data_IF_129765478006
#
_entry.id   IF_129765478006
#
_cell.length_a   1.000
_cell.length_b   1.000
_cell.length_c   1.000
_cell.angle_alpha   90.00
_cell.angle_beta   90.00
_cell.angle_gamma   90.00
#
_symmetry.space_group_name_H-M   'P 1'
#
loop_
_entity.id
_entity.type
_entity.pdbx_description
1 polymer ?
#
# COMPACT_ATOMS: atom_id res chain seq x y z
N UNK A 1 10.32 -7.97 2.22
CA UNK A 1 9.59 -6.77 1.56
C UNK A 1 11.19 -6.03 1.29
N UNK A 2 10.99 -5.85 0.19
CA UNK A 2 12.02 -4.77 -0.73
C UNK A 2 11.73 -3.28 -0.03
N UNK A 3 12.50 -2.69 0.72
CA UNK A 3 12.90 -1.11 0.59
C UNK A 3 13.28 -0.39 -0.25
N UNK A 4 13.57 -0.95 -1.18
CA UNK A 4 14.46 -0.24 -2.50
C UNK A 4 13.48 1.11 -2.95
N UNK A 5 12.33 0.59 -3.81
CA UNK A 5 11.70 1.98 -3.86
C UNK A 5 11.22 3.14 -3.04
N UNK A 6 10.95 3.20 -1.88
CA UNK A 6 10.88 3.67 -0.38
C UNK A 6 12.22 4.51 -0.04
N UNK A 7 13.50 3.74 -0.41
CA UNK A 7 15.00 4.26 0.05
C UNK A 7 14.94 5.66 -0.73
N UNK A 8 16.08 6.19 0.03
CA UNK A 8 16.71 7.07 -0.23
C UNK A 8 17.50 7.05 -1.77
N UNK A 9 16.71 7.88 -2.71
CA UNK A 9 17.55 7.64 -4.07
C UNK A 9 16.12 6.43 -4.85
N UNK A 10 15.19 6.09 -4.15
CA UNK A 10 14.54 5.22 -5.01
C UNK A 10 12.79 5.33 -5.66
N UNK A 11 12.28 5.11 -6.42
CA UNK A 11 11.54 5.87 -7.19
C UNK A 11 10.46 6.13 -6.79
N UNK A 12 10.59 5.47 -5.69
CA UNK A 12 9.05 5.85 -4.86
C UNK A 12 9.15 6.74 -3.49
N UNK A 13 10.25 7.60 -3.34
CA UNK A 13 10.66 8.11 -1.91
C UNK A 13 10.21 9.51 -1.86
N UNK A 14 9.57 10.05 -2.86
CA UNK A 14 8.70 11.46 -3.20
C UNK A 14 7.65 11.17 -3.01
N UNK A 15 6.63 11.61 -2.27
CA UNK A 15 6.87 12.55 -1.02
C UNK A 15 7.60 11.51 0.41
N UNK A 16 8.50 12.17 0.69
CA UNK A 16 9.11 12.04 1.43
C UNK A 16 8.13 12.01 3.36
N UNK A 17 7.62 11.17 3.33
CA UNK A 17 7.00 11.58 4.56
C UNK A 17 6.72 10.19 5.02
N UNK A 18 6.92 9.63 6.40
CA UNK A 18 6.94 8.47 7.48
C UNK A 18 5.48 8.19 7.12
N UNK A 19 4.38 9.01 6.67
CA UNK A 19 3.24 8.31 6.42
C UNK A 19 3.19 7.69 4.99
N UNK A 20 3.73 8.07 3.71
CA UNK A 20 3.25 7.74 2.64
C UNK A 20 3.90 6.38 2.45
N UNK A 21 5.61 6.61 3.12
CA UNK A 21 6.69 5.43 2.79
C UNK A 21 5.53 4.03 3.58
N UNK A 22 4.73 4.62 5.04
CA UNK A 22 4.34 3.46 5.83
C UNK A 22 2.82 2.73 5.07
N UNK A 23 2.30 3.65 4.55
CA UNK A 23 1.31 3.12 3.64
C UNK A 23 1.49 2.61 2.27
N UNK A 24 2.92 2.55 1.81
CA UNK A 24 3.44 1.78 0.88
C UNK A 24 3.33 0.74 1.26
N UNK A 25 4.40 0.05 2.28
CA UNK A 25 5.22 -0.57 2.90
C UNK A 25 3.78 -1.71 3.64
N UNK A 26 2.90 -1.28 3.95
CA UNK A 26 1.38 -1.65 4.18
C UNK A 26 0.93 -2.71 3.51
N UNK A 27 0.57 -1.55 2.05
CA UNK A 27 -0.71 -2.18 0.73
C UNK A 27 0.11 -2.85 0.50
N UNK A 28 1.75 -2.88 -0.25
CA UNK A 28 2.26 -4.07 -0.72
C UNK A 28 2.42 -5.23 -0.11
N UNK A 29 2.18 -5.38 1.66
CA UNK A 29 2.56 -6.79 2.12
C UNK A 29 1.27 -7.20 2.10
N UNK A 30 0.01 -6.46 2.43
CA UNK A 30 -1.50 -6.61 1.91
C UNK A 30 -1.42 -7.24 0.88
N UNK A 31 -1.37 -6.43 -0.38
CA UNK A 31 -1.37 -7.56 -1.74
C UNK A 31 -0.07 -8.91 -2.12
N UNK A 32 0.51 -8.93 -0.89
CA UNK A 32 0.91 -10.20 -0.79
C UNK A 32 1.06 -11.62 -0.01
N UNK A 33 -0.23 -11.15 0.75
CA UNK A 33 -0.45 -12.19 1.73
C UNK A 33 -2.12 -12.08 1.68
N UNK A 34 -2.85 -10.89 0.89
CA UNK A 34 -4.12 -10.87 1.23
C UNK A 34 -4.81 -12.22 0.74
N UNK A 35 -4.25 -13.06 -0.61
CA UNK A 35 -5.00 -14.37 -1.25
C UNK A 35 -4.32 -15.23 -0.17
N UNK A 36 -4.26 -15.49 1.04
CA UNK A 36 -3.76 -16.28 1.93
C UNK A 36 -4.09 -16.09 3.55
N UNK A 37 -4.30 -14.53 3.66
CA UNK A 37 -4.46 -14.41 5.30
C UNK A 37 -5.65 -13.17 5.13
N UNK A 38 -6.93 -12.73 3.80
CA UNK A 38 -7.42 -12.65 3.31
C UNK A 38 -7.16 -10.38 3.96
N UNK A 39 -8.33 -10.37 4.91
CA UNK A 39 -8.35 -9.28 5.33
C UNK A 39 -7.30 -9.16 6.61
N UNK A 40 -6.73 -10.56 7.46
CA UNK A 40 -5.91 -10.51 8.36
C UNK A 40 -4.60 -10.11 7.72
N UNK A 41 -3.97 -9.61 7.00
CA UNK A 41 -2.92 -9.50 6.64
C UNK A 41 -2.49 -8.10 6.49
N UNK A 42 -3.81 -7.38 6.78
CA UNK A 42 -3.70 -6.09 6.90
C UNK A 42 -3.52 -5.49 8.73
N UNK A 43 -3.67 -6.49 9.00
CA UNK A 43 -3.76 -6.54 10.80
C UNK A 43 -2.46 -6.07 11.49
N UNK A 44 -1.64 -5.16 11.41
CA UNK A 44 -0.44 -4.45 12.31
C UNK A 44 -0.79 -4.39 13.29
N UNK A 45 -1.68 -5.36 14.59
CA UNK A 45 -1.83 -4.78 15.60
C UNK A 45 -2.51 -3.61 16.00
N UNK A 46 -3.33 -3.12 14.69
CA UNK A 46 -4.05 -1.71 15.11
C UNK A 46 -3.90 -0.45 14.43
N UNK A 47 -2.53 -0.64 13.91
CA UNK A 47 -1.04 0.68 13.40
C UNK A 47 -2.40 0.41 11.74
N UNK A 48 -2.71 -0.31 11.11
CA UNK A 48 -3.23 -0.39 10.02
C UNK A 48 -5.08 -1.14 9.44
N UNK A 49 -5.63 -0.28 9.06
CA UNK A 49 -6.69 -0.92 8.97
C UNK A 49 -6.98 -0.99 6.97
N UNK A 50 -7.68 -1.85 6.58
CA UNK A 50 -8.22 -1.87 5.04
C UNK A 50 -9.50 -0.47 5.36
N UNK A 51 -9.30 -0.10 3.64
CA UNK A 51 -9.46 1.54 3.37
C UNK A 51 -10.34 1.14 2.17
N UNK A 52 -11.00 1.82 1.46
CA UNK A 52 -11.50 2.09 0.35
C UNK A 52 -10.23 3.23 -0.44
N UNK A 53 -9.44 2.65 -2.00
CA UNK A 53 -8.70 3.42 -2.66
C UNK A 53 -9.43 4.42 -2.60
N UNK A 54 -8.50 5.52 -2.20
CA UNK A 54 -8.71 7.13 -2.53
C UNK A 54 -7.95 7.89 -4.36
N UNK A 55 -7.70 8.37 -4.49
CA UNK A 55 -7.02 8.82 -5.62
C UNK A 55 -5.41 9.54 -4.73
N UNK A 56 -5.32 9.01 -3.67
CA UNK A 56 -4.35 9.31 -3.00
C UNK A 56 -3.55 8.68 -2.54
N UNK A 57 -4.03 7.21 -2.62
CA UNK A 57 -3.88 6.16 -1.81
C UNK A 57 -3.24 4.74 -3.56
N UNK A 58 -4.05 5.26 -4.55
CA UNK A 58 -3.72 5.16 -5.94
C UNK A 58 -1.95 5.39 -6.31
N UNK A 59 -1.03 6.60 -5.05
CA UNK A 59 0.04 6.50 -5.44
C UNK A 59 0.63 4.85 -4.47
N UNK A 60 0.48 4.13 -5.23
CA UNK A 60 1.82 2.65 -5.21
C UNK A 60 1.35 1.41 -4.37
N UNK A 61 1.64 0.53 -5.00
CA UNK A 61 2.90 0.04 -4.63
C UNK A 61 3.02 -0.97 -6.23
N UNK A 62 3.97 -1.30 -6.28
CA UNK A 62 4.70 -2.37 -7.33
C UNK A 62 4.80 -1.54 -8.23
N UNK A 63 5.56 -0.57 -9.19
CA UNK A 63 6.07 -0.82 -10.14
C UNK A 63 5.38 -0.95 -11.65
N UNK A 64 4.26 -0.52 -11.50
CA UNK A 64 2.88 -0.20 -12.01
C UNK A 64 2.32 0.41 -11.86
N UNK A 65 1.64 1.62 -12.98
CA UNK A 65 0.98 3.04 -12.38
C UNK A 65 -0.63 2.02 -12.40
N UNK A 66 -1.24 1.71 -11.42
CA UNK A 66 -2.43 1.20 -11.26
C UNK A 66 -2.73 2.78 -10.93
N UNK A 67 -3.63 2.61 -12.20
CA UNK A 67 -5.12 3.54 -12.53
C UNK A 67 -6.16 3.37 -11.79
N UNK A 68 -6.62 4.25 -11.78
CA UNK A 68 -8.11 4.09 -11.38
C UNK A 68 -9.15 2.74 -11.58
N UNK A 69 -8.46 2.37 -13.04
CA UNK A 69 -9.19 1.14 -13.18
C UNK A 69 -8.68 0.09 -13.08
N UNK A 70 -7.19 -0.37 -12.47
CA UNK A 70 -6.89 -1.32 -11.97
C UNK A 70 -7.04 -2.05 -10.52
N UNK A 71 -8.03 -0.88 -10.01
CA UNK A 71 -8.50 -1.12 -8.84
C UNK A 71 -10.19 -1.27 -9.09
N UNK A 72 -10.94 -2.37 -8.74
CA UNK A 72 -12.27 -2.69 -8.49
C UNK A 72 -12.81 -1.94 -7.72
N UNK A 73 -14.28 -1.25 -7.80
CA UNK A 73 -14.62 -0.52 -6.60
C UNK A 73 -14.85 -1.23 -5.68
N UNK A 74 -14.15 -2.61 -5.04
CA UNK A 74 -14.30 -3.23 -4.14
C UNK A 74 -13.14 -3.25 -3.90
N UNK A 75 -12.02 -2.80 -4.51
CA UNK A 75 -10.70 -3.80 -3.94
C UNK A 75 -10.14 -2.46 -2.80
N UNK A 76 -9.92 -3.42 -1.63
CA UNK A 76 -9.46 -2.52 -0.34
C UNK A 76 -8.05 -2.34 -0.32
N UNK A 77 -7.56 -1.28 0.25
CA UNK A 77 -5.90 -0.71 0.49
C UNK A 77 -5.79 -0.86 1.88
N UNK A 78 -4.90 -1.50 2.05
CA UNK A 78 -3.90 -1.35 3.87
C UNK A 78 -3.41 -0.03 3.60
N UNK A 79 -4.26 0.70 4.72
CA UNK A 79 -3.41 2.28 4.96
C UNK A 79 -3.04 2.10 6.44
N UNK A 80 -2.22 3.35 7.13
CA UNK A 80 -1.79 3.25 8.26
C UNK A 80 -3.16 4.24 8.96
N UNK A 81 -3.54 3.78 9.97
CA UNK A 81 -4.39 4.28 11.34
C UNK A 81 -3.94 5.25 11.73
#
# INVERSE_FOLDING_TARGET
MDCSPISPGGAHYIPNTLNDHANWAFNAYYLLHRAAQGASACNFGGVASLVAPTNSTLLEPVGKALTFSDFFSNDLVCERV
#
